data_IF_115528152409
#
_entry.id   IF_115528152409
#
_cell.length_a   1.000
_cell.length_b   1.000
_cell.length_c   1.000
_cell.angle_alpha   90.00
_cell.angle_beta   90.00
_cell.angle_gamma   90.00
#
_symmetry.space_group_name_H-M   'P 1'
#
loop_
_entity.id
_entity.type
_entity.pdbx_description
1 polymer ?
#
# COMPACT_ATOMS: atom_id res chain seq x y z
N UNK A 1 -10.02 -7.27 7.09
CA UNK A 1 -9.55 -8.10 8.86
C UNK A 1 -10.48 -7.47 9.48
N UNK A 2 -10.99 -5.73 9.44
CA UNK A 2 -11.25 -5.07 10.30
C UNK A 2 -12.89 -4.04 10.00
N UNK A 3 -14.08 -4.72 10.81
CA UNK A 3 -15.26 -4.41 9.74
C UNK A 3 -15.77 -3.11 9.86
N UNK A 4 -15.39 -2.53 11.50
CA UNK A 4 -15.30 -1.42 11.12
C UNK A 4 -14.97 -0.24 10.72
N UNK A 5 -13.89 -0.60 9.36
CA UNK A 5 -12.83 0.34 8.56
C UNK A 5 -13.29 -0.25 7.10
N UNK A 6 -14.50 -1.12 6.78
CA UNK A 6 -14.47 -1.57 5.63
C UNK A 6 -15.14 -0.67 4.99
N UNK A 7 -15.91 0.36 6.09
CA UNK A 7 -17.18 1.22 5.55
C UNK A 7 -16.57 2.82 4.55
N UNK A 8 -14.78 2.62 5.18
CA UNK A 8 -14.03 3.68 4.67
C UNK A 8 -14.01 3.91 3.49
N UNK A 9 -13.83 2.29 2.84
CA UNK A 9 -13.32 2.34 1.25
C UNK A 9 -14.56 2.30 0.62
N UNK A 10 -15.73 2.33 0.90
CA UNK A 10 -17.28 2.82 0.49
C UNK A 10 -17.13 4.08 -0.09
N UNK A 11 -16.43 4.93 1.10
CA UNK A 11 -16.60 6.21 0.17
C UNK A 11 -15.39 7.14 -0.78
N UNK A 12 -14.27 6.03 -0.15
CA UNK A 12 -13.51 6.38 -1.43
C UNK A 12 -13.78 6.16 -2.70
N UNK A 13 -14.57 4.80 -3.06
CA UNK A 13 -15.28 4.04 -4.03
C UNK A 13 -15.71 5.26 -4.51
N UNK A 14 -17.01 5.70 -3.93
CA UNK A 14 -17.61 6.86 -4.29
C UNK A 14 -16.80 7.79 -5.08
N UNK A 15 -16.56 8.28 -3.90
CA UNK A 15 -15.73 9.59 -4.82
C UNK A 15 -14.57 9.44 -6.24
N UNK A 16 -13.46 8.30 -5.78
CA UNK A 16 -13.06 7.95 -7.15
C UNK A 16 -13.74 7.76 -8.47
N UNK A 17 -14.96 6.89 -8.37
CA UNK A 17 -15.88 5.98 -9.43
C UNK A 17 -16.82 7.83 -9.75
N UNK A 18 -17.25 8.66 -9.41
CA UNK A 18 -18.02 9.57 -9.36
C UNK A 18 -17.46 11.22 -9.75
N UNK A 19 -16.54 11.75 -9.22
CA UNK A 19 -16.19 13.02 -8.86
C UNK A 19 -15.59 13.54 -9.88
N UNK A 20 -15.72 14.19 -10.57
CA UNK A 20 -14.91 15.20 -11.76
C UNK A 20 -13.75 15.13 -11.60
N UNK A 21 -12.90 15.67 -10.66
CA UNK A 21 -11.72 15.05 -10.35
C UNK A 21 -11.14 13.86 -10.42
N UNK A 22 -11.80 12.88 -10.45
CA UNK A 22 -10.97 11.57 -10.96
C UNK A 22 -11.88 10.98 -11.86
N UNK A 23 -12.84 11.32 -12.60
CA UNK A 23 -13.35 11.25 -13.91
C UNK A 23 -13.77 12.24 -14.66
N UNK A 24 -13.76 11.44 -16.32
CA UNK A 24 -13.74 12.40 -17.01
C UNK A 24 -12.75 12.60 -17.91
N UNK A 25 -12.66 13.65 -18.90
CA UNK A 25 -11.82 14.37 -19.53
C UNK A 25 -10.50 14.77 -19.14
N UNK A 26 -10.97 16.10 -18.03
CA UNK A 26 -10.09 16.74 -17.00
C UNK A 26 -9.38 15.74 -15.91
N UNK A 27 -9.49 14.67 -15.61
CA UNK A 27 -8.80 14.41 -14.61
C UNK A 27 -7.75 13.23 -14.62
N UNK A 28 -7.23 13.34 -16.14
CA UNK A 28 -5.89 12.71 -16.64
C UNK A 28 -5.80 11.14 -16.87
N UNK A 29 -4.95 10.60 -16.48
CA UNK A 29 -4.53 9.31 -16.10
C UNK A 29 -4.45 9.24 -14.88
N UNK A 30 -5.90 9.16 -14.24
CA UNK A 30 -5.87 8.24 -12.74
C UNK A 30 -5.94 6.71 -12.92
N UNK A 31 -5.05 6.61 -11.99
CA UNK A 31 -5.15 4.97 -11.85
C UNK A 31 -6.20 4.24 -10.37
N UNK A 32 -6.52 3.90 -10.57
CA UNK A 32 -7.26 2.49 -9.34
C UNK A 32 -6.38 1.35 -9.37
N UNK A 33 -5.60 1.31 -7.78
CA UNK A 33 -4.59 0.04 -7.42
C UNK A 33 -5.64 -0.63 -6.37
N UNK A 34 -6.89 -0.88 -6.07
CA UNK A 34 -7.63 -1.81 -5.90
C UNK A 34 -8.95 -1.80 -6.20
N UNK A 35 -9.54 -2.53 -6.55
CA UNK A 35 -11.14 -2.73 -6.78
C UNK A 35 -11.77 -2.84 -5.36
N UNK A 36 -11.21 -2.22 -4.30
CA UNK A 36 -12.15 -1.69 -3.12
C UNK A 36 -12.37 -3.00 -2.60
N UNK A 37 -13.81 -3.25 -1.85
CA UNK A 37 -14.52 -4.10 -1.29
C UNK A 37 -14.45 -5.59 -2.14
N UNK A 38 -13.81 -5.31 -3.55
CA UNK A 38 -14.53 -6.88 -4.23
C UNK A 38 -12.99 -7.76 -4.33
N UNK A 39 -11.64 -7.13 -3.54
CA UNK A 39 -10.42 -7.88 -3.22
C UNK A 39 -10.29 -8.60 -2.42
N UNK A 40 -11.52 -8.14 -1.45
CA UNK A 40 -11.65 -9.07 -0.26
C UNK A 40 -11.79 -10.76 -0.51
N UNK A 41 -11.03 -11.69 0.08
CA UNK A 41 -10.06 -11.31 1.15
C UNK A 41 -8.66 -10.99 1.03
N UNK A 42 -8.32 -10.91 0.08
CA UNK A 42 -7.10 -9.94 0.10
C UNK A 42 -7.13 -8.67 0.54
N UNK A 43 -6.12 -8.08 1.35
CA UNK A 43 -6.53 -6.75 2.10
C UNK A 43 -5.05 -6.15 2.36
N UNK A 44 -5.14 -4.93 1.94
CA UNK A 44 -4.15 -3.75 1.75
C UNK A 44 -4.17 -2.42 2.95
N UNK A 45 -3.85 -2.11 3.52
CA UNK A 45 -3.95 -0.84 3.71
C UNK A 45 -2.66 0.36 3.44
N UNK A 46 -3.04 1.94 3.60
CA UNK A 46 -2.34 2.86 3.05
C UNK A 46 -0.60 2.87 3.55
N UNK A 47 -1.27 2.87 4.85
CA UNK A 47 0.13 2.72 5.93
C UNK A 47 1.25 1.85 5.90
N UNK A 48 0.76 0.60 4.70
CA UNK A 48 1.59 -0.29 4.08
C UNK A 48 2.28 -0.21 3.72
N UNK A 49 2.14 1.29 2.55
CA UNK A 49 2.50 1.38 1.02
C UNK A 49 3.69 2.60 1.24
N UNK A 50 4.79 2.17 1.11
CA UNK A 50 5.85 3.46 0.72
C UNK A 50 6.08 3.84 -0.26
N UNK A 51 6.05 4.81 -0.81
CA UNK A 51 6.22 5.14 -2.35
C UNK A 51 7.85 5.40 -1.86
N UNK A 52 8.60 5.11 -2.16
CA UNK A 52 10.63 6.29 -1.78
C UNK A 52 11.25 6.73 -2.76
N UNK A 53 10.95 6.51 -3.95
CA UNK A 53 10.80 6.92 -5.37
C UNK A 53 11.54 6.37 -6.11
N UNK A 54 12.01 6.42 -7.42
CA UNK A 54 12.89 6.09 -8.36
C UNK A 54 11.98 4.76 -8.94
N UNK A 55 10.74 4.64 -9.16
CA UNK A 55 10.05 3.77 -9.37
C UNK A 55 9.83 2.15 -8.60
N UNK A 56 10.67 2.70 -7.11
CA UNK A 56 10.56 1.67 -5.86
C UNK A 56 9.40 2.13 -5.01
N UNK A 57 9.24 0.78 -4.35
CA UNK A 57 7.92 1.11 -4.05
C UNK A 57 7.81 0.21 -2.22
N UNK A 58 8.28 0.48 -1.11
CA UNK A 58 8.07 -0.57 0.19
C UNK A 58 6.78 -0.29 0.36
N UNK A 59 6.76 -2.20 0.59
CA UNK A 59 5.35 -2.29 1.19
C UNK A 59 5.43 -3.68 2.34
N UNK A 60 4.91 -3.31 3.64
CA UNK A 60 4.68 -3.89 4.84
C UNK A 60 3.56 -5.03 4.63
N UNK A 61 4.26 -6.24 4.86
CA UNK A 61 3.14 -7.27 5.36
C UNK A 61 3.26 -7.40 6.37
N UNK A 62 1.78 -6.74 6.65
CA UNK A 62 1.43 -6.34 8.55
C UNK A 62 0.13 -7.69 8.48
N UNK A 63 0.15 -7.35 9.64
CA UNK A 63 -1.66 -7.40 9.92
C UNK A 63 -2.83 -7.46 9.11
N UNK A 64 -2.37 -6.20 8.73
CA UNK A 64 -3.66 -5.45 7.52
C UNK A 64 -3.56 -5.87 6.25
N UNK A 65 -2.06 -5.70 6.06
CA UNK A 65 -1.88 -5.72 4.56
C UNK A 65 -1.51 -7.54 4.22
N UNK A 66 -2.24 -7.99 3.18
CA UNK A 66 -1.96 -9.62 2.96
C UNK A 66 -0.86 -9.91 1.67
N UNK A 67 -0.09 -10.53 1.45
CA UNK A 67 0.98 -11.28 0.65
C UNK A 67 0.34 -10.95 -0.74
N UNK A 68 -0.67 -11.70 -1.32
CA UNK A 68 -1.68 -11.73 -2.25
C UNK A 68 -2.20 -10.31 -3.08
N UNK A 69 -2.22 -9.45 -2.03
CA UNK A 69 -2.56 -7.87 -1.96
C UNK A 69 -1.17 -7.13 -2.65
N UNK A 70 -0.28 -7.48 -2.28
CA UNK A 70 1.05 -6.97 -2.56
C UNK A 70 1.15 -7.90 -3.43
N UNK A 71 1.20 -8.77 -4.48
CA UNK A 71 1.14 -9.25 -5.59
C UNK A 71 0.30 -8.31 -6.39
N UNK A 72 -0.79 -8.76 -6.06
CA UNK A 72 -1.85 -7.97 -7.18
C UNK A 72 -1.64 -6.41 -7.36
N UNK A 73 -1.49 -5.71 -5.81
CA UNK A 73 -0.97 -4.02 -6.51
C UNK A 73 0.68 -4.57 -7.22
N UNK A 74 1.31 -5.38 -7.20
CA UNK A 74 2.81 -5.37 -8.22
C UNK A 74 2.58 -5.27 -9.82
N UNK A 75 1.25 -6.16 -10.05
CA UNK A 75 0.93 -6.65 -11.09
C UNK A 75 0.45 -5.18 -11.73
N UNK A 76 -0.26 -4.96 -11.20
CA UNK A 76 -1.12 -3.49 -11.76
C UNK A 76 0.11 -2.00 -11.58
N UNK A 77 0.74 -2.01 -10.56
CA UNK A 77 1.44 -1.33 -11.03
C UNK A 77 2.68 -1.26 -12.17
N UNK A 78 3.19 -2.49 -12.56
CA UNK A 78 4.13 -3.08 -13.30
C UNK A 78 3.46 -3.07 -14.48
N UNK A 79 2.24 -3.26 -14.55
CA UNK A 79 2.32 -3.46 -16.25
C UNK A 79 1.29 -1.47 -16.78
N UNK A 80 0.91 -0.73 -15.53
CA UNK A 80 0.88 0.65 -15.88
C UNK A 80 2.43 1.06 -16.22
N UNK A 81 3.16 0.52 -15.55
CA UNK A 81 4.59 1.42 -15.37
C UNK A 81 4.98 2.46 -14.92
N UNK A 82 4.03 2.08 -13.44
CA UNK A 82 3.88 3.23 -12.34
C UNK A 82 5.10 2.67 -11.07
N UNK A 83 5.56 1.26 -11.61
CA UNK A 83 6.54 0.95 -10.38
C UNK A 83 7.30 -0.19 -11.40
N UNK A 84 8.52 -0.28 -10.67
CA UNK A 84 9.45 -1.03 -11.49
C UNK A 84 10.11 -2.25 -10.54
N UNK A 85 10.12 -2.05 -9.19
CA UNK A 85 10.78 -3.08 -8.07
C UNK A 85 9.38 -2.73 -6.99
N UNK A 86 9.22 -3.66 -6.40
CA UNK A 86 8.63 -3.72 -4.86
C UNK A 86 9.54 -4.45 -3.96
N UNK A 87 9.33 -4.05 -2.27
CA UNK A 87 9.98 -4.62 -1.51
C UNK A 87 9.57 -4.78 -0.74
N UNK A 88 8.76 -6.29 -0.73
CA UNK A 88 7.59 -6.23 0.58
C UNK A 88 8.61 -6.76 1.74
N UNK A 89 8.26 -6.33 2.89
CA UNK A 89 8.73 -6.38 4.37
C UNK A 89 7.82 -7.30 4.95
N UNK A 90 8.44 -8.23 5.44
CA UNK A 90 7.40 -9.36 6.72
C UNK A 90 7.33 -8.80 8.02
N UNK A 91 6.73 -8.26 8.04
CA UNK A 91 6.12 -7.11 9.43
C UNK A 91 5.70 -8.06 10.83
N UNK A 92 6.07 -8.30 11.81
CA UNK A 92 5.47 -8.63 12.98
C UNK A 92 4.35 -8.59 13.53
N UNK A 93 2.97 -9.99 13.57
CA UNK A 93 2.22 -9.97 13.39
C UNK A 93 1.64 -9.61 15.05
N UNK A 94 1.40 -7.96 15.56
CA UNK A 94 1.51 -7.55 16.61
C UNK A 94 0.88 -6.38 16.59
N UNK A 95 0.07 -5.97 17.45
CA UNK A 95 -0.47 -5.01 18.11
C UNK A 95 0.24 -3.33 17.71
N UNK A 96 1.64 -3.25 18.14
CA UNK A 96 2.52 -2.53 18.02
C UNK A 96 3.11 -2.13 16.36
N UNK A 97 2.83 -3.35 15.60
CA UNK A 97 3.49 -3.11 14.73
C UNK A 97 2.39 -3.17 13.10
N UNK A 98 1.30 -2.39 13.43
CA UNK A 98 0.22 -2.54 12.57
C UNK A 98 0.24 -2.14 11.51
N UNK A 99 1.10 -1.15 10.77
CA UNK A 99 1.25 -0.67 9.60
C UNK A 99 3.04 -0.35 9.49
N UNK A 100 3.98 -0.64 8.43
CA UNK A 100 4.86 -0.57 8.21
C UNK A 100 5.34 1.24 8.25
N UNK A 101 4.42 1.97 7.93
CA UNK A 101 4.76 3.85 8.51
C UNK A 101 5.00 4.24 9.93
N UNK A 102 3.88 3.42 10.73
CA UNK A 102 4.30 3.74 11.91
C UNK A 102 5.77 3.16 12.72
N UNK A 103 6.39 2.32 12.15
CA UNK A 103 7.62 2.07 12.46
C UNK A 103 8.89 2.33 11.48
N UNK A 104 8.43 2.54 10.57
CA UNK A 104 9.58 3.11 9.62
C UNK A 104 9.07 4.32 8.72
N UNK A 105 9.42 5.35 8.23
CA UNK A 105 9.59 6.51 7.71
C UNK A 105 10.43 6.69 6.63
N UNK A 106 10.31 6.94 5.27
CA UNK A 106 11.76 7.58 4.61
C UNK A 106 11.49 9.26 4.84
N UNK A 107 12.60 10.02 5.17
CA UNK A 107 12.56 11.37 5.74
C UNK A 107 13.58 12.06 4.59
N UNK A 108 14.50 11.45 3.84
CA UNK A 108 15.29 11.84 2.45
C UNK A 108 15.68 10.92 1.66
N UNK A 109 16.18 10.71 0.87
CA UNK A 109 16.84 10.18 -0.31
C UNK A 109 17.63 8.93 -0.08
N UNK A 110 18.02 9.23 0.86
CA UNK A 110 19.10 8.10 1.86
C UNK A 110 18.53 8.17 2.73
N UNK A 111 17.84 8.26 3.87
CA UNK A 111 17.48 8.71 5.04
C UNK A 111 16.07 7.84 5.44
N UNK A 112 15.97 7.16 6.77
CA UNK A 112 14.85 6.73 7.03
C UNK A 112 14.76 6.90 8.54
N UNK A 113 13.65 7.41 9.62
CA UNK A 113 13.44 6.84 10.55
C UNK A 113 13.11 5.19 11.02
N UNK A 114 13.44 5.03 11.89
CA UNK A 114 13.13 3.98 12.48
C UNK A 114 12.55 3.52 13.85
N UNK A 115 11.43 3.06 14.30
CA UNK A 115 11.24 2.56 15.85
C UNK A 115 12.54 1.60 16.12
N UNK A 116 13.21 1.80 17.04
CA UNK A 116 14.02 1.35 17.87
C UNK A 116 13.78 -0.65 18.23
N UNK A 117 12.82 -0.94 18.56
CA UNK A 117 12.06 -2.26 18.42
C UNK A 117 11.36 -3.10 17.16
N UNK A 118 11.73 -2.17 16.13
CA UNK A 118 11.23 -2.79 14.70
C UNK A 118 12.30 -4.12 14.62
N UNK A 119 13.60 -3.78 14.99
CA UNK A 119 14.96 -4.56 14.33
C UNK A 119 15.08 -4.99 12.78
N UNK A 120 15.72 -5.62 12.56
CA UNK A 120 15.48 -6.30 10.77
C UNK A 120 14.90 -7.28 10.64
N UNK A 121 14.04 -6.73 9.08
CA UNK A 121 12.79 -7.72 8.74
C UNK A 121 12.87 -8.58 7.76
N UNK A 122 12.46 -9.98 7.26
CA UNK A 122 12.84 -10.56 6.24
C UNK A 122 12.43 -9.65 5.08
N UNK A 123 13.24 -9.06 3.67
CA UNK A 123 12.31 -9.21 2.49
C UNK A 123 12.75 -9.79 1.65
N UNK A 124 11.34 -9.48 0.53
CA UNK A 124 11.26 -10.07 -0.81
C UNK A 124 11.25 -8.97 -1.72
N UNK A 125 11.71 -8.95 -3.10
CA UNK A 125 11.63 -7.90 -4.00
C UNK A 125 11.48 -8.72 -5.11
N UNK A 126 10.50 -8.14 -5.46
CA UNK A 126 9.17 -8.28 -6.62
C UNK A 126 9.54 -7.70 -8.04
#
# INVERSE_FOLDING_TARGET
RWPARQRETVHFEAIYRHHPLFTGPEAGAFHHWSEGQDDYPSTIEGGDVLVIGQGAVLIGMSERTTPQAVEMLARGLFDAGSARTIVALDMPKARAFMHLDTVMTMIDGDTFTQYAGLGMLRSYTI
#
